data_IF_672268168706
#
_entry.id   IF_672268168706
#
_cell.length_a   1.000
_cell.length_b   1.000
_cell.length_c   1.000
_cell.angle_alpha   90.00
_cell.angle_beta   90.00
_cell.angle_gamma   90.00
#
_symmetry.space_group_name_H-M   'P 1'
#
loop_
_entity.id
_entity.type
_entity.pdbx_description
1 polymer ?
#
# COMPACT_ATOMS: atom_id res chain seq x y z
N UNK A 1 -0.85 4.92 11.92
CA UNK A 1 -0.69 4.20 10.23
C UNK A 1 -1.90 3.77 9.39
N UNK A 2 -2.18 3.48 8.53
CA UNK A 2 -3.37 3.06 8.08
C UNK A 2 -3.27 1.54 7.65
N UNK A 3 -4.16 0.76 7.56
CA UNK A 3 -4.47 -0.37 7.52
C UNK A 3 -3.72 -0.36 5.81
N UNK A 4 -2.76 -1.77 5.76
CA UNK A 4 -2.31 -2.28 4.92
C UNK A 4 -3.35 -2.59 3.73
N UNK A 5 -4.19 -2.69 3.65
CA UNK A 5 -5.35 -2.64 2.69
C UNK A 5 -5.97 -1.42 2.38
N UNK A 6 -5.96 0.10 2.81
CA UNK A 6 -6.18 1.04 2.79
C UNK A 6 -5.07 2.06 1.97
N UNK A 7 -4.31 1.37 1.72
CA UNK A 7 -3.14 2.04 0.34
C UNK A 7 -3.49 1.47 -0.68
N UNK A 8 -4.10 0.75 -1.16
CA UNK A 8 -4.96 0.49 -2.32
C UNK A 8 -6.16 0.94 -2.65
N UNK A 9 -6.07 1.72 -3.48
CA UNK A 9 -7.14 2.64 -4.04
C UNK A 9 -7.27 2.67 -5.76
N UNK A 10 -8.34 2.19 -6.14
CA UNK A 10 -8.77 1.83 -7.46
C UNK A 10 -7.87 1.23 -8.16
N UNK A 11 -7.09 0.35 -7.92
CA UNK A 11 -6.24 -0.16 -8.82
C UNK A 11 -4.32 0.20 -8.62
N UNK A 12 -4.58 1.07 -7.28
CA UNK A 12 -3.35 1.79 -7.61
C UNK A 12 -2.72 1.68 -5.85
N UNK A 13 -1.53 1.17 -5.66
CA UNK A 13 -0.81 1.45 -4.25
C UNK A 13 -0.61 2.88 -4.58
N UNK A 14 -1.53 3.52 -3.57
CA UNK A 14 -1.02 4.50 -3.09
C UNK A 14 0.27 4.63 -2.22
N UNK A 15 0.64 5.82 -1.85
CA UNK A 15 2.42 5.56 -0.97
C UNK A 15 3.14 4.23 -0.77
N UNK A 16 3.56 3.72 -2.00
CA UNK A 16 4.48 2.60 -1.98
C UNK A 16 5.69 2.97 -1.10
N UNK A 17 6.55 1.90 -0.56
CA UNK A 17 7.76 2.28 0.26
C UNK A 17 8.67 2.86 -1.00
N UNK A 18 9.02 3.71 -0.62
CA UNK A 18 10.15 4.07 -1.34
C UNK A 18 11.57 4.02 -0.78
N UNK A 19 12.74 4.26 -1.32
CA UNK A 19 14.23 4.04 -0.95
C UNK A 19 14.51 5.06 -1.78
N UNK A 20 15.45 5.50 -1.21
CA UNK A 20 16.84 6.43 -1.66
C UNK A 20 18.32 6.22 -2.70
N UNK A 21 18.63 7.04 -3.54
CA UNK A 21 19.99 6.50 -4.76
C UNK A 21 20.91 6.15 -3.66
N UNK A 22 21.23 6.42 -2.15
CA UNK A 22 22.24 6.33 -1.70
C UNK A 22 22.17 5.24 -0.70
N UNK A 23 20.84 4.32 -0.47
CA UNK A 23 20.52 2.87 0.58
C UNK A 23 21.83 2.19 -0.15
N UNK A 24 22.24 1.31 0.62
CA UNK A 24 23.00 0.12 0.67
C UNK A 24 22.09 -0.85 -0.32
N UNK A 25 22.23 -1.91 -1.04
CA UNK A 25 21.80 -3.28 -1.29
C UNK A 25 21.35 -3.97 -0.43
N UNK A 26 21.94 -4.05 0.52
CA UNK A 26 21.58 -4.79 2.01
C UNK A 26 20.29 -4.01 2.67
N UNK A 27 20.53 -2.87 3.03
CA UNK A 27 19.51 -2.10 3.21
C UNK A 27 18.28 -2.21 2.60
N UNK A 28 18.28 -2.47 1.16
CA UNK A 28 17.09 -2.70 0.43
C UNK A 28 16.42 -4.34 0.50
N UNK A 29 17.95 -5.18 0.31
CA UNK A 29 17.41 -6.36 0.38
C UNK A 29 16.56 -6.41 1.71
N UNK A 30 16.73 -6.07 3.30
CA UNK A 30 16.25 -6.07 4.28
C UNK A 30 14.44 -5.38 4.27
N UNK A 31 14.58 -4.21 3.41
CA UNK A 31 13.53 -3.78 2.98
C UNK A 31 12.28 -4.64 2.77
N UNK A 32 12.68 -5.39 1.43
CA UNK A 32 11.93 -6.31 0.64
C UNK A 32 11.68 -7.42 1.25
N UNK A 33 12.66 -7.62 2.08
CA UNK A 33 11.96 -9.37 3.10
C UNK A 33 11.34 -8.95 3.71
N UNK A 34 11.03 -8.00 4.99
CA UNK A 34 10.28 -7.03 5.72
C UNK A 34 9.20 -7.03 5.46
N UNK A 35 9.01 -6.00 4.39
CA UNK A 35 7.50 -5.66 3.55
C UNK A 35 6.68 -6.94 2.63
N UNK A 36 7.99 -7.50 2.42
CA UNK A 36 6.87 -9.33 1.14
C UNK A 36 7.42 -8.16 -0.44
N UNK A 37 7.59 -7.31 -0.43
CA UNK A 37 7.63 -6.32 -1.54
C UNK A 37 8.90 -6.61 -2.92
N UNK A 38 8.76 -7.10 -3.99
CA UNK A 38 9.30 -7.06 -5.07
C UNK A 38 9.87 -6.13 -5.47
N UNK A 39 9.79 -4.68 -5.21
CA UNK A 39 10.21 -3.42 -6.21
C UNK A 39 9.98 -2.69 -5.53
N UNK A 40 10.82 -1.55 -5.88
CA UNK A 40 10.88 -0.03 -4.49
C UNK A 40 11.26 1.04 -5.59
N UNK A 41 10.26 1.34 -5.36
CA UNK A 41 10.76 3.01 -6.31
C UNK A 41 11.63 3.68 -5.44
N UNK A 42 12.88 4.15 -6.63
CA UNK A 42 13.71 5.36 -6.07
C UNK A 42 13.58 6.52 -6.14
N UNK A 43 13.45 7.77 -5.17
CA UNK A 43 12.82 9.07 -5.13
C UNK A 43 14.01 9.68 -4.82
N UNK A 44 14.13 11.28 -4.95
CA UNK A 44 15.14 12.21 -4.57
C UNK A 44 14.63 12.95 -3.40
N UNK A 45 15.05 13.59 -3.03
CA UNK A 45 14.69 14.48 -1.61
C UNK A 45 13.56 15.36 -1.96
N UNK A 46 13.24 15.57 -3.41
CA UNK A 46 12.28 16.25 -3.55
C UNK A 46 11.08 15.49 -3.93
N UNK A 47 10.75 14.18 -3.65
CA UNK A 47 9.83 13.11 -4.03
C UNK A 47 9.74 12.96 -5.46
N UNK A 48 10.55 13.20 -6.37
CA UNK A 48 10.64 12.52 -7.99
C UNK A 48 11.09 11.32 -7.73
N UNK A 49 10.63 10.59 -9.00
CA UNK A 49 11.29 9.48 -9.39
C UNK A 49 12.35 9.28 -10.17
N UNK A 50 13.69 9.09 -9.65
CA UNK A 50 14.84 8.50 -9.92
C UNK A 50 15.28 7.06 -10.93
N UNK A 51 14.62 6.38 -10.10
CA UNK A 51 14.25 4.91 -10.69
C UNK A 51 13.60 4.11 -9.77
N UNK A 52 14.06 2.72 -10.16
CA UNK A 52 13.20 2.05 -9.45
C UNK A 52 14.62 0.69 -9.40
N UNK A 53 14.30 -0.03 -7.81
CA UNK A 53 14.85 -1.43 -7.80
C UNK A 53 13.97 -2.57 -7.98
N UNK A 54 14.56 -3.52 -8.27
CA UNK A 54 13.50 -5.36 -8.16
C UNK A 54 14.36 -5.86 -7.34
N UNK A 55 13.18 -7.40 -7.68
CA UNK A 55 13.89 -8.18 -6.81
C UNK A 55 14.96 -9.01 -8.34
N UNK A 56 14.83 -8.83 -9.57
CA UNK A 56 15.49 -8.83 -10.54
C UNK A 56 17.26 -8.10 -10.74
N UNK A 57 17.28 -6.74 -10.03
CA UNK A 57 18.24 -5.99 -9.97
C UNK A 57 19.14 -6.57 -8.82
N UNK A 58 18.41 -6.76 -7.58
CA UNK A 58 18.94 -7.63 -6.31
C UNK A 58 19.68 -9.13 -6.30
N UNK A 59 18.78 -10.08 -7.46
CA UNK A 59 18.67 -11.00 -7.15
C UNK A 59 20.68 -11.73 -7.40
N UNK A 60 21.36 -11.40 -8.35
CA UNK A 60 22.18 -11.67 -8.35
C UNK A 60 23.45 -10.47 -8.44
N UNK A 61 23.07 -9.65 -7.56
CA UNK A 61 23.93 -8.65 -6.50
C UNK A 61 25.11 -9.30 -5.79
N UNK A 62 26.13 -9.29 -5.75
CA UNK A 62 27.15 -10.04 -4.85
C UNK A 62 27.82 -8.81 -3.99
N UNK A 63 28.25 -7.35 -4.13
CA UNK A 63 28.20 -6.32 -3.21
C UNK A 63 27.16 -6.10 -2.64
N UNK A 64 26.73 -6.07 -1.02
CA UNK A 64 25.62 -6.19 -0.56
C UNK A 64 25.82 -4.54 0.21
N UNK A 65 27.38 -3.77 -0.03
CA UNK A 65 27.77 -2.33 0.65
C UNK A 65 27.70 -1.45 -0.60
N UNK A 66 27.80 -1.59 -1.95
CA UNK A 66 27.37 -0.75 -2.95
C UNK A 66 25.88 0.15 -3.12
N UNK A 67 25.53 1.62 -3.00
CA UNK A 67 24.71 1.97 -3.18
C UNK A 67 23.64 1.62 -4.51
N UNK A 68 22.48 1.84 -3.99
CA UNK A 68 21.24 1.28 -5.17
C UNK A 68 21.13 1.78 -6.72
N UNK A 69 21.77 2.86 -6.52
CA UNK A 69 21.85 3.95 -7.98
C UNK A 69 23.13 3.21 -9.20
N UNK A 70 23.66 2.16 -8.86
CA UNK A 70 24.70 1.31 -9.12
C UNK A 70 23.85 0.44 -10.12
N UNK A 71 22.63 -0.52 -9.04
CA UNK A 71 21.98 -1.17 -9.62
C UNK A 71 20.51 -1.02 -10.46
N UNK A 72 20.01 0.37 -9.83
CA UNK A 72 18.30 0.56 -9.90
C UNK A 72 18.32 0.87 -11.75
N UNK A 73 17.43 -0.11 -12.15
CA UNK A 73 16.62 0.65 -13.76
C UNK A 73 16.60 2.61 -13.49
N UNK A 74 17.39 3.32 -14.30
CA UNK A 74 17.36 4.72 -14.19
C UNK A 74 16.26 5.51 -14.53
N UNK A 75 16.36 6.96 -14.47
CA UNK A 75 14.35 7.42 -14.97
C UNK A 75 14.29 7.22 -16.54
N UNK A 76 15.57 7.50 -17.37
CA UNK A 76 15.70 6.97 -18.58
C UNK A 76 15.06 5.92 -19.24
N UNK A 77 14.91 5.24 -18.51
CA UNK A 77 14.49 3.65 -19.11
C UNK A 77 13.15 3.17 -17.97
N UNK A 78 12.39 3.86 -17.36
CA UNK A 78 11.73 3.87 -16.94
C UNK A 78 10.08 3.61 -18.34
N UNK A 79 9.48 2.84 -17.99
CA UNK A 79 7.64 3.14 -18.46
C UNK A 79 7.39 3.73 -16.85
N UNK A 80 6.51 4.19 -17.39
CA UNK A 80 5.30 5.37 -16.48
C UNK A 80 3.91 5.39 -17.01
N UNK A 81 3.10 5.59 -16.38
CA UNK A 81 1.76 6.00 -16.58
C UNK A 81 1.63 7.07 -15.67
N UNK A 82 0.85 8.56 -16.24
CA UNK A 82 0.67 9.43 -15.65
C UNK A 82 -0.90 9.33 -14.79
N UNK A 83 -0.71 10.06 -13.54
CA UNK A 83 -1.82 10.31 -13.09
C UNK A 83 -2.88 10.67 -13.21
N UNK A 84 -4.22 9.30 -13.27
CA UNK A 84 -5.37 9.12 -13.67
C UNK A 84 -5.45 8.63 -15.05
N UNK A 85 -4.46 7.78 -15.38
CA UNK A 85 -4.05 6.65 -16.46
C UNK A 85 -5.38 5.62 -16.52
N UNK A 86 -6.08 5.10 -17.32
CA UNK A 86 -6.60 3.71 -17.43
C UNK A 86 -5.93 2.52 -16.61
N UNK A 87 -6.83 1.77 -16.21
CA UNK A 87 -6.25 0.58 -15.69
C UNK A 87 -5.38 -0.63 -17.11
N UNK A 88 -6.53 -0.27 -18.67
CA UNK A 88 -5.98 -0.86 -19.75
C UNK A 88 -4.85 -0.14 -20.55
N UNK A 89 -4.45 1.10 -20.11
CA UNK A 89 -3.44 1.66 -20.89
C UNK A 89 -1.89 1.21 -19.75
N UNK A 90 -2.29 0.73 -18.72
CA UNK A 90 -1.00 0.59 -17.37
C UNK A 90 -0.50 -0.88 -18.00
N UNK A 91 -2.06 -2.17 -18.06
CA UNK A 91 -1.84 -3.50 -18.71
C UNK A 91 -1.16 -3.12 -20.29
N UNK A 92 -1.77 -2.44 -21.39
CA UNK A 92 -1.37 -2.84 -22.43
C UNK A 92 0.66 -2.10 -22.44
N UNK A 93 0.97 -0.99 -21.30
CA UNK A 93 2.07 -0.72 -21.23
C UNK A 93 3.27 -1.78 -20.87
N UNK A 94 2.55 -2.85 -19.51
CA UNK A 94 2.92 -3.67 -18.96
C UNK A 94 3.34 -4.98 -20.07
N UNK A 95 2.08 -5.30 -20.45
CA UNK A 95 2.72 -6.26 -21.68
C UNK A 95 3.41 -5.80 -22.44
N UNK A 96 3.40 -4.81 -23.18
CA UNK A 96 4.58 -4.24 -24.38
C UNK A 96 5.60 -4.43 -23.94
N UNK A 97 6.28 -4.30 -22.73
CA UNK A 97 7.02 -3.75 -22.23
C UNK A 97 7.65 -5.56 -21.10
N UNK A 98 7.01 -6.05 -21.15
CA UNK A 98 7.30 -7.58 -20.11
C UNK A 98 7.34 -7.01 -18.92
N UNK A 99 6.48 -6.24 -17.95
CA UNK A 99 6.79 -5.55 -17.05
C UNK A 99 5.51 -5.90 -15.60
N UNK A 100 6.36 -6.25 -14.50
CA UNK A 100 5.50 -6.89 -13.89
C UNK A 100 4.70 -5.36 -12.77
N UNK A 101 5.29 -4.40 -13.03
CA UNK A 101 4.91 -3.01 -12.38
C UNK A 101 5.23 -2.00 -13.00
N UNK A 102 4.69 -0.69 -13.24
CA UNK A 102 4.39 0.55 -13.68
C UNK A 102 4.32 1.56 -12.81
N UNK A 103 5.18 2.64 -12.28
CA UNK A 103 5.19 3.87 -11.71
C UNK A 103 4.09 5.02 -12.17
N UNK A 104 3.01 5.04 -11.02
CA UNK A 104 2.26 6.17 -11.66
C UNK A 104 2.68 7.84 -11.21
N UNK A 105 3.25 8.80 -12.15
CA UNK A 105 3.91 9.76 -12.13
C UNK A 105 2.82 10.87 -11.86
N UNK A 106 3.10 11.71 -11.04
CA UNK A 106 2.78 13.48 -11.62
C UNK A 106 3.67 14.60 -12.32
N UNK A 107 2.89 15.28 -12.80
CA UNK A 107 3.47 16.45 -14.14
C UNK A 107 4.83 16.35 -13.84
N UNK A 108 5.39 16.83 -12.62
CA UNK A 108 7.41 16.63 -12.37
C UNK A 108 7.62 15.87 -12.62
N UNK A 109 7.24 14.11 -12.12
CA UNK A 109 7.78 13.11 -12.09
C UNK A 109 7.69 12.92 -10.82
N UNK A 110 6.93 13.44 -9.55
CA UNK A 110 6.62 12.88 -8.32
C UNK A 110 6.03 11.65 -8.63
N UNK A 111 6.19 10.83 -7.02
CA UNK A 111 5.78 9.51 -7.26
C UNK A 111 4.10 9.36 -6.63
N UNK A 112 3.39 9.05 -7.71
CA UNK A 112 1.69 9.19 -7.24
C UNK A 112 1.11 7.97 -7.15
N UNK A 113 1.96 6.90 -7.00
CA UNK A 113 1.44 5.56 -6.68
C UNK A 113 2.26 4.28 -7.81
N UNK A 114 1.84 3.03 -7.40
CA UNK A 114 2.50 2.13 -8.07
C UNK A 114 1.36 1.23 -8.53
N UNK A 115 1.06 0.55 -9.67
CA UNK A 115 0.40 -0.49 -9.91
C UNK A 115 0.94 -2.01 -10.52
N UNK A 116 0.53 -2.89 -10.12
CA UNK A 116 1.09 -4.40 -10.76
C UNK A 116 0.28 -5.32 -10.82
N UNK A 117 0.48 -6.28 -11.77
CA UNK A 117 0.25 -6.93 -12.90
C UNK A 117 -0.71 -8.00 -11.36
N UNK A 118 -0.78 -8.35 -10.08
CA UNK A 118 -1.21 -8.88 -9.22
C UNK A 118 -2.12 -7.81 -8.52
N UNK A 119 -1.73 -6.79 -8.44
CA UNK A 119 -3.37 -5.88 -8.23
C UNK A 119 -4.24 -6.05 -9.01
N UNK A 120 -4.11 -6.16 -10.54
CA UNK A 120 -5.25 -5.85 -11.58
C UNK A 120 -5.94 -7.50 -11.76
N UNK A 121 -4.64 -8.45 -11.55
CA UNK A 121 -5.76 -10.05 -11.36
C UNK A 121 -6.23 -10.11 -10.29
N UNK A 122 -6.19 -9.92 -8.88
CA UNK A 122 -6.89 -9.56 -8.15
C UNK A 122 -8.62 -8.89 -7.79
N UNK A 123 -8.08 -7.58 -8.53
CA UNK A 123 -9.20 -6.97 -8.85
C UNK A 123 -10.17 -7.89 -9.87
N UNK A 124 -10.00 -8.62 -10.52
CA UNK A 124 -10.51 -9.49 -11.61
C UNK A 124 -11.34 -10.78 -10.81
N UNK A 125 -10.31 -11.65 -10.06
CA UNK A 125 -10.75 -12.56 -9.26
C UNK A 125 -11.47 -11.92 -8.25
N UNK A 126 -11.43 -11.14 -7.60
CA UNK A 126 -13.00 -10.52 -6.70
C UNK A 126 -13.82 -9.40 -7.10
N UNK A 127 -14.41 -9.52 -8.17
CA UNK A 127 -15.42 -8.29 -8.54
C UNK A 127 -16.14 -7.86 -7.38
N UNK A 128 -16.93 -8.61 -6.70
CA UNK A 128 -17.93 -8.56 -5.81
C UNK A 128 -17.34 -8.08 -4.00
N UNK A 129 -15.47 -8.07 -4.40
CA UNK A 129 -14.98 -7.61 -2.75
C UNK A 129 -15.87 -6.12 -2.03
N UNK A 130 -16.17 -6.03 -1.04
CA UNK A 130 -16.61 -4.72 -0.62
C UNK A 130 -15.57 -3.97 -0.03
N UNK A 131 -15.87 -2.60 -1.30
CA UNK A 131 -15.38 -1.37 -1.35
C UNK A 131 -15.54 -0.32 -0.55
N UNK A 132 -15.01 0.74 -0.42
CA UNK A 132 -15.24 2.28 -0.34
C UNK A 132 -15.66 3.08 -1.82
N UNK A 133 -15.90 4.22 -1.60
CA UNK A 133 -16.10 5.06 -2.51
C UNK A 133 -14.90 5.35 -3.10
N UNK A 134 -13.66 5.30 -2.78
CA UNK A 134 -12.27 5.32 -3.51
C UNK A 134 -11.98 4.13 -4.05
N UNK A 135 -12.05 2.86 -4.01
CA UNK A 135 -12.19 1.45 -4.44
C UNK A 135 -11.51 0.81 -3.69
N UNK A 136 -11.12 1.53 -2.59
CA UNK A 136 -10.41 0.45 -1.08
C UNK A 136 -11.00 -0.59 -0.41
N UNK A 137 -10.25 -1.49 -0.25
CA UNK A 137 -11.37 -2.55 1.06
C UNK A 137 -11.48 -1.99 1.78
N UNK A 138 -13.38 -2.34 2.38
CA UNK A 138 -13.45 -2.04 3.27
C UNK A 138 -12.73 -2.78 4.35
N UNK A 139 -12.12 -2.65 5.84
CA UNK A 139 -11.79 -2.89 7.19
C UNK A 139 -12.77 -3.11 8.07
N UNK A 140 -13.41 -4.05 8.73
CA UNK A 140 -13.30 -4.65 9.86
C UNK A 140 -12.70 -5.00 11.08
N UNK A 141 -12.86 -4.63 12.78
CA UNK A 141 -12.11 -5.09 13.64
C UNK A 141 -12.96 -5.39 14.54
N UNK A 142 -12.75 -6.23 15.57
CA UNK A 142 -13.39 -7.16 16.64
C UNK A 142 -12.49 -6.30 17.65
N UNK A 143 -13.65 -5.87 18.83
CA UNK A 143 -13.01 -5.63 20.03
C UNK A 143 -14.35 -6.29 21.03
N UNK A 144 -13.70 -5.95 22.39
CA UNK A 144 -14.05 -6.46 23.83
C UNK A 144 -14.88 -5.60 24.52
N UNK A 145 -15.17 -5.83 25.60
CA UNK A 145 -16.06 -4.65 26.25
C UNK A 145 -15.13 -4.34 27.47
N UNK A 146 -13.96 -4.98 28.07
CA UNK A 146 -12.97 -4.95 28.71
C UNK A 146 -12.67 -3.49 28.88
N UNK A 147 -11.64 -3.10 29.48
CA UNK A 147 -10.97 -1.60 30.00
C UNK A 147 -9.85 -1.85 28.51
N UNK A 148 -9.76 -0.61 28.64
CA UNK A 148 -8.87 0.23 27.11
C UNK A 148 -9.52 -0.23 25.83
N UNK A 149 -10.65 -0.65 25.82
CA UNK A 149 -11.45 -0.39 24.48
C UNK A 149 -12.05 0.23 23.63
N UNK A 150 -11.88 1.58 24.42
CA UNK A 150 -12.07 3.10 24.24
C UNK A 150 -10.53 3.61 23.46
N UNK A 151 -9.60 3.54 24.36
CA UNK A 151 -8.43 3.65 23.18
C UNK A 151 -7.83 2.79 21.81
N UNK A 152 -8.31 1.97 21.86
CA UNK A 152 -8.23 0.94 21.08
C UNK A 152 -8.99 1.42 19.96
N UNK A 153 -10.56 1.90 20.41
CA UNK A 153 -11.27 1.85 19.06
C UNK A 153 -11.07 3.61 18.46
N UNK A 154 -10.45 4.22 19.28
CA UNK A 154 -9.83 4.95 18.64
C UNK A 154 -8.95 5.25 17.94
N UNK A 155 -7.56 4.34 18.28
CA UNK A 155 -6.59 3.86 17.47
C UNK A 155 -6.65 3.42 16.27
N UNK A 156 -8.38 2.12 16.29
CA UNK A 156 -8.56 1.81 14.80
C UNK A 156 -9.59 2.12 13.69
N UNK A 157 -10.20 3.70 14.42
CA UNK A 157 -10.85 4.59 13.43
C UNK A 157 -9.41 5.27 13.01
N UNK A 158 -8.40 6.29 13.85
CA UNK A 158 -7.37 6.73 13.32
C UNK A 158 -6.39 5.79 11.98
N UNK A 159 -6.70 4.62 12.28
CA UNK A 159 -6.21 3.57 11.21
C UNK A 159 -7.18 3.11 9.78
N UNK A 160 -8.28 4.10 9.76
CA UNK A 160 -9.12 3.88 9.44
C UNK A 160 -10.09 2.53 8.86
N UNK A 161 -10.20 2.25 9.90
CA UNK A 161 -11.27 1.26 9.98
C UNK A 161 -12.73 1.64 9.49
N UNK A 162 -13.57 0.87 8.56
CA UNK A 162 -14.90 1.27 8.25
C UNK A 162 -16.26 0.28 9.58
N UNK A 163 -15.67 -0.88 10.10
CA UNK A 163 -16.52 -1.43 10.75
C UNK A 163 -16.42 -1.74 12.09
N UNK A 164 -16.45 -1.67 13.21
CA UNK A 164 -15.92 -2.00 14.73
C UNK A 164 -17.10 -3.16 15.06
N UNK A 165 -16.80 -4.15 15.33
CA UNK A 165 -17.91 -5.41 15.83
C UNK A 165 -17.69 -5.57 17.30
N UNK A 166 -18.73 -5.54 17.96
CA UNK A 166 -17.89 -5.63 19.55
C UNK A 166 -18.49 -7.11 19.61
N UNK A 167 -17.43 -8.08 20.06
CA UNK A 167 -17.48 -9.44 19.95
C UNK A 167 -17.06 -9.37 21.55
N UNK A 168 -17.83 -10.58 21.84
CA UNK A 168 -18.39 -10.87 23.69
C UNK A 168 -19.09 -12.16 23.63
N UNK A 169 -18.78 -12.94 24.87
CA UNK A 169 -19.34 -14.14 25.01
C UNK A 169 -20.49 -14.21 25.20
N UNK A 170 -20.84 -12.65 25.74
CA UNK A 170 -22.58 -12.95 26.24
C UNK A 170 -23.07 -11.46 26.02
N UNK A 171 -23.74 -11.47 24.19
CA UNK A 171 -24.32 -10.25 23.85
C UNK A 171 -25.69 -9.39 24.57
N UNK A 172 -26.01 -10.21 25.62
CA UNK A 172 -26.74 -9.41 26.51
C UNK A 172 -26.07 -8.33 27.71
N UNK A 173 -25.25 -8.62 27.93
CA UNK A 173 -24.62 -7.94 29.24
C UNK A 173 -24.23 -6.31 29.24
N UNK A 174 -24.22 -5.72 30.08
CA UNK A 174 -25.02 -3.93 30.18
C UNK A 174 -23.09 -3.44 29.84
N UNK A 175 -22.27 -4.26 30.14
CA UNK A 175 -21.24 -3.89 29.53
C UNK A 175 -21.00 -3.29 27.51
N UNK A 176 -21.70 -4.61 27.14
CA UNK A 176 -22.00 -4.54 25.34
C UNK A 176 -23.26 -3.33 25.46
N UNK A 177 -24.23 -3.05 25.65
CA UNK A 177 -24.95 -1.95 25.53
C UNK A 177 -24.83 -0.58 26.10
N UNK A 178 -24.27 -0.10 26.87
CA UNK A 178 -23.28 0.93 27.17
C UNK A 178 -22.29 1.25 26.41
N UNK A 179 -21.40 -0.04 26.14
CA UNK A 179 -20.34 0.60 24.92
C UNK A 179 -20.57 1.13 23.44
N UNK A 180 -21.71 0.08 22.72
CA UNK A 180 -22.30 0.15 21.54
C UNK A 180 -22.87 1.72 21.58
N UNK A 181 -23.59 2.07 22.73
CA UNK A 181 -24.36 3.20 22.55
C UNK A 181 -23.34 4.32 22.74
N UNK A 182 -21.98 4.46 23.08
CA UNK A 182 -21.04 5.60 23.28
C UNK A 182 -20.25 5.66 21.68
N UNK A 183 -20.46 4.42 20.82
CA UNK A 183 -19.28 3.94 20.15
C UNK A 183 -20.44 5.04 18.50
N UNK A 184 -21.51 5.25 19.06
CA UNK A 184 -22.51 5.58 17.84
C UNK A 184 -22.70 6.84 18.32
N UNK A 185 -22.34 7.71 19.90
CA UNK A 185 -23.11 9.18 19.75
C UNK A 185 -21.43 9.87 19.43
N UNK A 186 -20.39 8.92 18.97
CA UNK A 186 -19.25 9.86 19.05
C UNK A 186 -18.98 10.06 17.31
N UNK A 187 -20.01 9.46 16.59
CA UNK A 187 -19.99 10.06 15.27
C UNK A 187 -21.23 10.57 14.44
N UNK A 188 -21.59 11.64 15.28
CA UNK A 188 -22.51 12.61 14.52
C UNK A 188 -22.00 14.25 14.96
#
# INVERSE_FOLDING_TARGET
MLFRSKRFESGVVKEPITITQNMTVRDVLGLTQQHRISGLPVIDSAGRVVGIVTNRDLRFETNLRQPVKNIMTPRAKLVTVREGASREEAMALMHKHRLERVLVVGKNFELRGLITVKDIQKSTEHPLACKDKLGRLRVGAAVGVGEGTEERVAALVEAGVDVIVVDTAHGHAQGVDRKSTRLNSSHT
#
